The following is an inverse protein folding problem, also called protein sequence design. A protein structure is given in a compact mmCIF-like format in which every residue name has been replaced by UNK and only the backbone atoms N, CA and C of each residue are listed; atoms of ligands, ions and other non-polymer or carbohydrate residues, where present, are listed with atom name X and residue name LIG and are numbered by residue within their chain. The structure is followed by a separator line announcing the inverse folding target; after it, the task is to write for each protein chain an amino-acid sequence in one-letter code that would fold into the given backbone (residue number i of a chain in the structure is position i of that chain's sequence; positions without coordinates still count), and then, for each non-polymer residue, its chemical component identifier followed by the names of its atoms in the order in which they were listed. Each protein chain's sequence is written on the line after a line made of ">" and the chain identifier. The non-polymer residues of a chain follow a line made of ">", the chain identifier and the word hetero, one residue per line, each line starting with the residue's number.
data_IF_399142242460
#
_entry.id   IF_399142242460
#
_cell.length_a   1.000
_cell.length_b   1.000
_cell.length_c   1.000
_cell.angle_alpha   90.00
_cell.angle_beta   90.00
_cell.angle_gamma   90.00
#
_symmetry.space_group_name_H-M   'P 1'
#
loop_
_entity.id
_entity.type
_entity.pdbx_description
1 polymer ?
#
# COMPACT_ATOMS: atom_id res chain seq x y z
N UNK A 1 1.67 -24.09 27.37
CA UNK A 1 2.29 -23.71 25.60
C UNK A 1 1.52 -22.49 25.82
N UNK A 2 2.03 -21.26 26.20
CA UNK A 2 1.17 -19.83 25.41
C UNK A 2 1.73 -19.43 24.60
N UNK A 3 0.48 -19.14 23.67
CA UNK A 3 0.76 -18.79 21.98
C UNK A 3 0.63 -17.17 22.14
N UNK A 4 1.90 -16.63 21.76
CA UNK A 4 1.47 -15.62 21.49
C UNK A 4 1.64 -14.57 20.67
N UNK A 5 0.40 -14.31 19.94
CA UNK A 5 0.02 -13.13 19.31
C UNK A 5 0.89 -12.27 18.84
N UNK A 6 1.48 -12.59 17.40
CA UNK A 6 2.69 -12.36 17.18
C UNK A 6 1.88 -10.72 15.91
N UNK A 7 1.04 -10.68 15.66
CA UNK A 7 0.54 -9.57 14.99
C UNK A 7 -0.86 -9.51 14.68
N UNK A 8 -1.79 -8.89 14.66
CA UNK A 8 -3.28 -9.09 14.42
C UNK A 8 -3.65 -8.56 13.08
N UNK A 9 -4.52 -9.77 11.87
CA UNK A 9 -4.66 -9.78 10.69
C UNK A 9 -5.48 -8.42 10.65
N UNK A 10 -5.26 -6.90 10.27
CA UNK A 10 -6.37 -5.95 10.61
C UNK A 10 -7.34 -5.89 9.15
N UNK A 11 -6.80 -6.54 7.55
CA UNK A 11 -7.90 -6.73 6.72
C UNK A 11 -7.61 -8.16 6.38
N UNK A 12 -9.10 -8.61 5.58
CA UNK A 12 -8.74 -10.05 4.72
C UNK A 12 -7.96 -9.34 3.42
N UNK A 13 -7.42 -10.27 3.70
CA UNK A 13 -6.78 -10.15 1.77
C UNK A 13 -7.26 -10.46 0.65
N UNK A 14 -8.80 -10.37 0.39
CA UNK A 14 -9.06 -11.26 -0.39
C UNK A 14 -10.81 -10.12 -0.45
N UNK A 15 -10.62 -8.89 0.17
CA UNK A 15 -11.51 -7.33 -0.12
C UNK A 15 -11.41 -7.31 -1.93
N UNK A 16 -12.60 -6.94 -2.63
CA UNK A 16 -11.98 -6.33 -4.19
C UNK A 16 -11.31 -5.01 -3.86
N UNK A 17 -10.23 -4.97 -5.09
CA UNK A 17 -8.93 -3.82 -4.73
C UNK A 17 -8.66 -3.93 -6.35
N UNK A 18 -8.00 -2.93 -6.76
CA UNK A 18 -7.47 -2.61 -8.19
C UNK A 18 -5.87 -3.99 -7.79
N UNK A 19 -5.92 -3.90 -9.44
CA UNK A 19 -4.57 -4.82 -9.64
C UNK A 19 -3.40 -4.79 -9.08
N UNK A 20 -2.98 -6.33 -8.50
CA UNK A 20 -1.58 -6.15 -8.07
C UNK A 20 -0.26 -5.98 -9.14
N UNK A 21 0.56 -5.31 -8.49
CA UNK A 21 1.64 -5.05 -9.47
C UNK A 21 2.86 -5.46 -8.93
N UNK A 22 3.71 -5.68 -9.86
CA UNK A 22 5.00 -5.87 -9.57
C UNK A 22 6.36 -5.01 -9.77
N UNK A 23 7.55 -4.89 -9.04
CA UNK A 23 8.60 -3.90 -9.22
C UNK A 23 9.54 -5.12 -8.64
N UNK A 24 10.99 -5.23 -9.36
CA UNK A 24 12.19 -5.52 -9.32
C UNK A 24 13.24 -4.72 -9.16
N UNK A 25 13.42 -4.90 -7.56
CA UNK A 25 14.80 -3.75 -7.33
C UNK A 25 16.04 -4.89 -6.93
N UNK A 26 16.90 -4.11 -7.08
CA UNK A 26 18.39 -4.75 -6.56
C UNK A 26 18.82 -4.14 -5.56
N UNK A 27 19.35 -4.07 -4.03
CA UNK A 27 19.82 -3.84 -3.03
C UNK A 27 20.95 -4.14 -2.70
N UNK A 28 21.91 -3.12 -2.19
CA UNK A 28 23.08 -3.50 -1.46
C UNK A 28 23.27 -4.69 -0.40
N UNK A 29 23.81 -5.43 -0.33
CA UNK A 29 23.78 -6.47 0.92
C UNK A 29 24.17 -5.29 1.90
N UNK A 30 24.83 -4.80 2.45
CA UNK A 30 25.47 -3.71 3.59
C UNK A 30 23.85 -2.79 3.84
N UNK A 31 23.17 -2.51 2.96
CA UNK A 31 21.74 -2.09 3.37
C UNK A 31 20.70 -3.18 3.83
N UNK A 32 20.69 -4.44 3.81
CA UNK A 32 20.03 -5.87 4.39
C UNK A 32 20.52 -5.86 5.60
N UNK A 33 21.97 -5.78 5.90
CA UNK A 33 22.70 -5.80 7.15
C UNK A 33 22.18 -4.99 8.03
N UNK A 34 22.14 -3.96 7.42
CA UNK A 34 21.85 -2.71 8.98
C UNK A 34 20.49 -2.38 9.09
N UNK A 35 19.82 -3.08 8.27
CA UNK A 35 17.96 -3.24 7.65
C UNK A 35 17.65 -1.38 8.07
N UNK A 36 18.40 -1.10 6.65
CA UNK A 36 18.37 0.47 6.28
C UNK A 36 16.96 1.02 5.62
N UNK A 37 16.72 2.13 5.79
CA UNK A 37 15.80 2.67 5.26
C UNK A 37 15.87 3.24 3.93
N UNK A 38 14.89 2.30 3.09
CA UNK A 38 14.96 3.06 1.56
C UNK A 38 13.54 3.68 1.09
N UNK A 39 14.42 4.76 0.57
CA UNK A 39 13.21 5.44 -0.32
C UNK A 39 13.45 5.24 -2.14
N UNK A 40 11.98 5.39 -2.75
CA UNK A 40 11.92 4.72 -4.19
C UNK A 40 10.94 5.75 -4.49
N UNK A 41 10.93 6.35 -5.77
CA UNK A 41 9.90 6.90 -6.64
C UNK A 41 9.49 5.59 -7.39
N UNK A 42 8.18 5.46 -7.51
CA UNK A 42 7.36 4.51 -8.36
C UNK A 42 7.31 4.79 -9.67
N UNK A 43 7.96 3.88 -10.69
CA UNK A 43 7.61 3.97 -11.91
C UNK A 43 6.13 3.85 -12.05
N UNK A 44 5.32 4.75 -13.55
CA UNK A 44 3.72 5.00 -13.25
C UNK A 44 3.06 3.94 -13.84
N UNK A 45 4.19 2.87 -14.40
CA UNK A 45 3.61 1.81 -14.77
C UNK A 45 4.23 0.49 -14.70
N UNK A 46 3.86 -0.33 -13.30
CA UNK A 46 4.74 -1.41 -13.17
C UNK A 46 3.67 -2.69 -13.88
N UNK A 47 4.98 -3.90 -13.78
CA UNK A 47 4.24 -5.18 -14.08
C UNK A 47 2.98 -5.84 -13.55
N UNK A 48 2.37 -6.39 -13.92
CA UNK A 48 0.98 -6.81 -13.51
C UNK A 48 0.78 -8.44 -13.01
N UNK A 49 1.12 -8.16 -11.64
CA UNK A 49 1.31 -9.48 -10.66
C UNK A 49 0.77 -10.69 -11.60
N UNK A 50 -0.12 -10.65 -12.33
CA UNK A 50 -1.05 -12.20 -12.88
C UNK A 50 -0.15 -12.72 -13.78
N UNK A 51 0.30 -11.96 -14.63
CA UNK A 51 1.12 -12.28 -15.80
C UNK A 51 2.34 -12.04 -16.40
N UNK A 52 3.03 -11.28 -15.11
CA UNK A 52 4.43 -10.50 -15.16
C UNK A 52 4.98 -10.19 -16.39
N UNK A 53 3.85 -9.14 -16.96
CA UNK A 53 4.37 -8.47 -18.12
C UNK A 53 4.06 -9.06 -19.40
N UNK A 54 3.32 -10.06 -19.42
CA UNK A 54 3.39 -10.77 -20.51
C UNK A 54 1.84 -10.73 -21.28
N UNK A 55 0.86 -10.06 -20.64
CA UNK A 55 0.05 -9.65 -21.27
C UNK A 55 -1.17 -10.55 -21.01
N UNK A 56 -2.11 -10.37 -20.00
CA UNK A 56 -3.59 -10.43 -19.53
C UNK A 56 -4.50 -9.88 -19.43
N UNK A 57 -5.74 -10.85 -19.38
CA UNK A 57 -6.82 -10.10 -19.25
C UNK A 57 -7.39 -9.04 -17.84
N UNK A 58 -6.97 -9.51 -17.09
CA UNK A 58 -6.30 -8.75 -15.31
C UNK A 58 -6.07 -7.86 -15.83
N UNK A 59 -5.16 -7.45 -16.55
CA UNK A 59 -4.62 -5.80 -17.38
C UNK A 59 -5.11 -5.55 -18.66
N UNK A 60 -6.01 -5.96 -19.32
CA UNK A 60 -6.27 -5.41 -20.77
C UNK A 60 -5.27 -5.77 -21.59
N UNK A 61 -4.34 -6.81 -21.49
CA UNK A 61 -3.42 -7.35 -22.50
C UNK A 61 -1.93 -6.26 -22.70
N UNK A 62 -1.96 -5.53 -21.82
CA UNK A 62 -0.82 -4.74 -21.78
C UNK A 62 0.27 -5.08 -20.80
N UNK A 63 0.35 -6.21 -20.28
CA UNK A 63 1.69 -6.68 -19.14
C UNK A 63 2.18 -5.60 -18.16
N UNK A 64 1.20 -4.72 -18.36
CA UNK A 64 1.76 -3.64 -17.45
C UNK A 64 0.58 -3.01 -16.72
N UNK A 65 0.21 -2.28 -15.55
CA UNK A 65 -0.80 -1.70 -14.94
C UNK A 65 -0.23 -0.65 -14.49
N UNK A 66 -0.94 1.25 -14.66
CA UNK A 66 -0.96 2.08 -14.24
C UNK A 66 -0.89 2.27 -12.79
N UNK A 67 -0.26 2.67 -12.02
CA UNK A 67 -0.18 2.98 -10.43
C UNK A 67 -0.92 4.39 -10.02
N UNK A 68 -0.65 4.96 -11.02
CA UNK A 68 -1.41 6.92 -10.61
C UNK A 68 -1.93 7.17 -12.34
N UNK A 69 -3.03 8.22 -12.21
CA UNK A 69 -3.34 9.20 -13.03
C UNK A 69 -2.03 9.69 -14.06
N UNK A 70 -2.38 10.83 -15.23
CA UNK A 70 -1.02 10.97 -15.73
C UNK A 70 -0.48 12.14 -15.33
N UNK A 71 -1.43 13.30 -15.01
CA UNK A 71 -1.58 14.56 -14.35
C UNK A 71 -0.99 14.54 -12.84
N UNK A 72 -0.87 13.00 -12.01
CA UNK A 72 -0.57 12.95 -10.66
C UNK A 72 1.13 12.85 -10.54
N UNK A 73 1.22 13.34 -9.32
CA UNK A 73 2.90 13.75 -9.22
C UNK A 73 3.25 12.17 -9.35
N UNK A 74 4.80 12.09 -9.07
CA UNK A 74 5.29 10.95 -8.97
C UNK A 74 5.22 10.49 -7.27
N UNK A 75 4.86 8.59 -7.32
CA UNK A 75 4.49 8.43 -5.85
C UNK A 75 5.95 7.93 -5.31
N UNK A 76 6.13 8.63 -3.97
CA UNK A 76 7.51 8.01 -3.06
C UNK A 76 6.81 7.37 -1.88
N UNK A 77 7.90 6.09 -2.44
CA UNK A 77 7.41 4.71 -1.14
C UNK A 77 8.96 5.04 0.00
N UNK A 78 8.61 4.68 0.98
CA UNK A 78 9.75 4.28 2.05
C UNK A 78 9.27 3.16 2.57
N UNK A 79 10.36 2.39 2.49
CA UNK A 79 10.40 1.09 3.50
C UNK A 79 11.58 0.70 4.54
N UNK A 80 10.97 -0.16 5.54
CA UNK A 80 12.64 -0.11 6.20
C UNK A 80 13.19 -1.88 5.68
N UNK A 81 13.90 -2.12 5.25
CA UNK A 81 14.73 -3.25 5.15
C UNK A 81 14.70 -4.43 6.12
N UNK A 82 14.15 -5.50 5.52
CA UNK A 82 14.21 -6.90 6.83
C UNK A 82 15.65 -7.59 6.91
N UNK A 83 16.33 -7.21 7.88
CA UNK A 83 17.80 -6.99 8.54
C UNK A 83 18.12 -9.12 7.96
N UNK A 84 18.95 -8.99 7.07
CA UNK A 84 19.89 -10.44 6.74
C UNK A 84 21.31 -10.10 6.62
N UNK A 85 21.68 -11.77 7.33
CA UNK A 85 23.26 -11.59 7.16
C UNK A 85 23.20 -11.89 5.88
N UNK A 86 24.42 -11.31 5.25
CA UNK A 86 25.31 -11.75 3.88
C UNK A 86 24.99 -13.08 3.52
N UNK A 87 24.30 -13.87 2.61
CA UNK A 87 24.62 -15.21 2.56
C UNK A 87 25.49 -15.65 1.45
N UNK A 88 26.57 -16.31 1.87
CA UNK A 88 27.89 -16.47 0.68
C UNK A 88 26.98 -17.11 -0.77
N UNK A 89 25.89 -17.58 -0.80
CA UNK A 89 25.00 -17.64 -1.89
C UNK A 89 24.44 -16.31 -2.43
N UNK A 90 25.28 -15.09 -2.34
CA UNK A 90 25.14 -14.15 -2.77
C UNK A 90 24.48 -14.12 -4.18
N UNK A 91 23.34 -13.33 -4.42
CA UNK A 91 22.76 -13.33 -5.98
C UNK A 91 21.00 -14.37 -5.83
N UNK A 92 20.83 -15.61 -5.05
CA UNK A 92 19.82 -16.30 -5.16
C UNK A 92 18.82 -16.00 -3.41
N UNK A 93 18.92 -15.24 -2.41
CA UNK A 93 17.95 -14.46 -1.87
C UNK A 93 17.29 -13.59 -2.44
N UNK A 94 16.20 -13.69 -3.36
CA UNK A 94 15.01 -12.92 -3.29
C UNK A 94 14.18 -12.69 -2.08
N UNK A 95 13.68 -11.52 -1.12
CA UNK A 95 12.39 -11.29 -0.66
C UNK A 95 11.37 -10.69 -1.39
N UNK A 96 10.10 -10.84 -1.10
CA UNK A 96 9.40 -9.84 -1.12
C UNK A 96 8.37 -9.23 -0.14
N UNK A 97 8.63 -7.68 -0.67
CA UNK A 97 7.40 -7.01 0.19
C UNK A 97 6.68 -6.35 -0.41
N UNK A 98 5.15 -6.63 0.67
CA UNK A 98 3.89 -6.30 0.30
C UNK A 98 3.78 -5.27 0.73
N UNK A 99 3.37 -4.07 -0.50
CA UNK A 99 2.79 -2.49 0.14
C UNK A 99 1.22 -2.60 -0.16
N UNK A 100 0.43 -2.46 0.65
CA UNK A 100 -1.00 -2.49 0.28
C UNK A 100 -1.04 -0.97 -0.20
N UNK A 101 -2.04 -0.84 -0.66
CA UNK A 101 -2.25 0.77 -1.39
C UNK A 101 -1.82 1.43 -2.40
N UNK A 102 -0.45 0.54 -2.78
CA UNK A 102 0.21 1.18 -3.89
C UNK A 102 0.24 0.51 -5.52
N UNK A 103 -0.80 -0.53 -5.48
CA UNK A 103 -1.23 -0.92 -6.67
C UNK A 103 -1.50 -0.43 -7.76
N UNK A 104 -2.49 -0.60 -8.89
CA UNK A 104 -3.18 -0.22 -9.27
C UNK A 104 -4.17 0.35 -9.40
N UNK A 105 -4.75 1.32 -10.22
CA UNK A 105 -6.30 2.01 -9.95
C UNK A 105 -7.19 0.66 -10.20
N UNK A 106 -7.95 0.62 -9.43
CA UNK A 106 -9.20 0.30 -9.31
C UNK A 106 -10.09 0.79 -10.76
N UNK A 107 -11.35 0.43 -11.61
CA UNK A 107 -11.98 0.52 -12.65
C UNK A 107 -12.58 1.78 -12.17
N UNK A 108 -12.93 2.86 -13.08
CA UNK A 108 -13.05 4.46 -12.60
C UNK A 108 -14.62 4.62 -11.99
N UNK A 109 -15.14 3.85 -12.29
CA UNK A 109 -16.55 3.56 -11.53
C UNK A 109 -16.75 2.92 -10.09
N UNK A 110 -15.71 2.41 -9.79
CA UNK A 110 -15.84 1.65 -8.76
C UNK A 110 -15.22 1.82 -7.44
N UNK A 111 -15.64 2.22 -5.99
CA UNK A 111 -14.91 3.30 -5.14
C UNK A 111 -14.21 1.94 -4.55
N UNK A 112 -13.21 1.14 -4.60
CA UNK A 112 -12.15 0.55 -4.59
C UNK A 112 -10.91 0.53 -3.96
N UNK A 113 -10.09 -0.07 -2.87
CA UNK A 113 -8.71 0.75 -2.69
C UNK A 113 -8.08 0.32 -4.02
N UNK A 114 -7.07 1.02 -4.03
CA UNK A 114 -5.82 0.08 -4.95
C UNK A 114 -5.59 -1.10 -4.69
N UNK A 115 -4.80 -1.87 -5.71
CA UNK A 115 -4.03 -2.78 -5.59
C UNK A 115 -2.78 -2.82 -4.64
N UNK A 116 -2.30 -4.02 -4.45
CA UNK A 116 -1.03 -4.30 -3.72
C UNK A 116 0.65 -3.60 -4.72
N UNK A 117 1.20 -3.38 -4.36
CA UNK A 117 2.47 -3.39 -4.62
C UNK A 117 3.14 -4.51 -4.05
N UNK A 118 3.69 -5.64 -4.79
CA UNK A 118 4.90 -6.64 -4.67
C UNK A 118 6.19 -6.07 -4.74
N UNK A 119 7.27 -5.75 -4.15
CA UNK A 119 8.80 -5.67 -4.30
C UNK A 119 9.80 -6.41 -4.41
N UNK A 120 9.92 -7.21 -4.97
CA UNK A 120 11.29 -8.60 -5.48
C UNK A 120 12.50 -7.54 -4.93
N UNK A 121 12.97 -7.77 -3.72
CA UNK A 121 14.16 -7.26 -3.62
C UNK A 121 15.42 -7.95 -3.63
N UNK A 122 16.44 -7.88 -4.52
CA UNK A 122 17.42 -8.94 -4.46
C UNK A 122 18.73 -8.54 -4.01
N UNK A 123 19.43 -8.81 -4.09
CA UNK A 123 21.19 -8.84 -3.24
C UNK A 123 22.17 -8.04 -4.42
N UNK A 124 22.35 -6.76 -5.11
CA UNK A 124 23.64 -6.45 -5.83
C UNK A 124 23.65 -5.01 -5.86
N UNK A 125 23.71 -4.33 -6.81
CA UNK A 125 23.70 -3.24 -7.22
C UNK A 125 22.30 -2.41 -7.26
N UNK A 126 22.70 -1.21 -6.28
CA UNK A 126 21.20 -0.62 -6.01
C UNK A 126 20.57 -0.23 -7.54
N UNK A 127 19.16 0.19 -7.62
CA UNK A 127 18.30 0.20 -8.42
C UNK A 127 18.45 1.73 -8.75
N UNK A 128 18.79 2.34 -9.88
CA UNK A 128 18.57 3.43 -9.79
C UNK A 128 17.07 3.96 -9.23
N UNK A 129 17.24 5.41 -8.44
CA UNK A 129 16.57 6.02 -8.20
C UNK A 129 16.10 5.11 -6.45
N UNK A 130 16.40 4.02 -6.27
CA UNK A 130 16.65 3.65 -4.74
C UNK A 130 17.53 4.48 -4.16
N UNK A 131 17.03 5.16 -3.16
CA UNK A 131 18.05 5.92 -1.91
C UNK A 131 18.11 5.14 -0.98
N UNK A 132 19.43 4.71 -0.02
CA UNK A 132 19.12 4.92 1.21
C UNK A 132 18.75 6.47 2.34
N UNK A 133 18.10 6.29 3.28
CA UNK A 133 17.71 7.20 3.75
C UNK A 133 18.68 7.09 5.35
N UNK A 134 19.25 8.55 6.27
CA UNK A 134 19.74 8.62 7.38
C UNK A 134 19.27 8.29 8.15
N UNK A 135 17.69 8.81 8.53
CA UNK A 135 16.82 8.54 9.72
C UNK A 135 16.43 7.66 9.45
N UNK A 136 15.55 6.36 10.43
CA UNK A 136 15.06 5.74 10.33
C UNK A 136 13.67 5.60 9.94
N UNK A 137 13.22 5.05 9.01
CA UNK A 137 11.67 5.55 8.42
C UNK A 137 10.87 5.67 9.86
N UNK A 138 10.02 6.52 9.94
CA UNK A 138 8.61 6.98 10.81
C UNK A 138 7.91 5.69 9.52
N UNK A 139 7.54 4.80 10.71
CA UNK A 139 6.62 3.97 10.11
C UNK A 139 5.22 4.40 9.93
N UNK A 140 4.43 4.37 8.64
CA UNK A 140 3.65 5.23 8.30
C UNK A 140 2.36 4.67 9.08
N UNK A 141 2.59 6.03 9.98
CA UNK A 141 0.90 5.74 10.76
C UNK A 141 -0.12 5.34 9.65
N UNK A 142 -0.30 4.61 9.72
CA UNK A 142 -1.90 3.62 9.37
C UNK A 142 -2.57 4.76 10.13
N UNK A 143 -2.94 5.69 9.41
CA UNK A 143 -4.21 6.66 9.44
C UNK A 143 -4.74 5.09 8.82
N UNK A 144 -5.79 4.61 9.88
CA UNK A 144 -6.90 3.77 9.48
C UNK A 144 -7.72 5.50 10.17
N UNK A 145 -7.85 5.46 8.61
CA UNK A 145 -9.15 6.61 7.87
C UNK A 145 -10.62 6.40 9.08
N UNK A 146 -10.47 7.47 10.30
CA UNK A 146 -11.29 7.66 10.80
C UNK A 146 -12.81 7.41 10.57
N UNK A 147 -13.80 6.31 10.50
CA UNK A 147 -14.95 6.32 10.51
C UNK A 147 -15.55 7.36 11.31
N UNK A 148 -15.90 8.47 10.58
CA UNK A 148 -15.67 9.87 11.04
C UNK A 148 -16.77 10.64 10.42
N UNK A 149 -17.81 9.95 9.28
CA UNK A 149 -18.68 11.24 8.62
C UNK A 149 -20.18 10.56 9.09
N UNK A 150 -20.47 9.68 9.07
CA UNK A 150 -21.86 8.66 9.43
C UNK A 150 -22.35 9.49 10.92
N UNK A 151 -21.54 9.36 11.67
CA UNK A 151 -21.55 9.98 13.54
C UNK A 151 -22.38 11.36 13.21
N UNK A 152 -21.86 12.27 12.74
CA UNK A 152 -22.15 13.24 12.38
C UNK A 152 -23.46 13.36 12.02
N UNK A 153 -23.58 12.93 10.88
CA UNK A 153 -24.96 13.16 9.86
C UNK A 153 -25.83 12.71 11.07
N UNK A 154 -26.21 11.22 11.66
CA UNK A 154 -27.11 10.85 12.72
C UNK A 154 -27.19 11.61 13.71
N UNK A 155 -26.24 12.30 14.42
CA UNK A 155 -26.00 13.36 15.15
C UNK A 155 -26.93 14.50 15.15
N UNK A 156 -26.97 14.93 14.09
CA UNK A 156 -27.41 15.99 12.91
C UNK A 156 -29.00 16.41 12.81
N UNK A 157 -29.56 14.95 12.33
CA UNK A 157 -30.88 14.64 12.16
C UNK A 157 -31.32 14.23 13.57
N UNK A 158 -31.00 13.53 15.01
CA UNK A 158 -31.71 13.25 16.37
C UNK A 158 -32.04 14.79 16.72
N UNK A 159 -31.01 15.51 16.35
CA UNK A 159 -31.37 17.10 16.99
C UNK A 159 -32.12 18.13 16.33
N UNK A 160 -32.46 17.37 15.01
CA UNK A 160 -33.61 18.24 14.43
C UNK A 160 -34.92 17.85 14.47
N UNK A 161 -34.92 16.67 14.40
CA UNK A 161 -36.19 15.90 14.83
C UNK A 161 -36.41 16.02 16.22
N UNK A 162 -35.94 16.36 17.32
CA UNK A 162 -35.91 16.61 18.68
C UNK A 162 -36.42 18.50 18.51
N UNK A 163 -35.97 18.85 17.88
CA UNK A 163 -36.01 20.50 17.80
C UNK A 163 -37.52 20.86 17.10
N UNK A 164 -38.27 19.90 16.09
CA UNK A 164 -39.57 19.83 15.47
C UNK A 164 -40.22 19.46 15.97
N UNK A 165 -40.12 18.58 16.83
CA UNK A 165 -40.97 17.79 18.35
C UNK A 165 -41.23 18.74 19.46
N UNK A 166 -40.24 19.30 19.50
CA UNK A 166 -40.27 20.22 21.09
C UNK A 166 -41.10 21.81 19.93
N UNK A 167 -40.80 21.84 18.85
CA UNK A 167 -41.52 23.43 18.92
C UNK A 167 -43.26 22.91 18.63
N UNK A 168 -43.02 21.54 18.24
CA UNK A 168 -45.00 21.40 17.92
C UNK A 168 -45.63 21.26 19.31
N UNK A 169 -44.91 20.59 20.44
CA UNK A 169 -45.34 20.83 21.42
C UNK A 169 -45.79 22.01 21.78
N UNK A 170 -44.62 22.83 21.93
CA UNK A 170 -44.74 24.21 22.46
C UNK A 170 -45.36 25.38 21.93
N UNK A 171 -45.55 25.06 20.74
CA UNK A 171 -46.30 26.33 19.90
C UNK A 171 -47.67 25.54 19.65
N UNK A 172 -48.17 25.16 20.56
CA UNK A 172 -50.05 25.03 20.61
C UNK A 172 -50.12 25.66 22.16
#
# INVERSE_FOLDING_TARGET
>A
MKRQVLAKVARPLDEPRGPDVIHRLTVPASWFKDGACVELELPRNLSCAVCDGGGCEACGLAGAVSTRGRAEPPELVQLTLPRREPSPEAGRSTCVVRLTGHGGLPPADEALPRGHLLLYLSEGEATPGLVRLEAPCEPDEVTAAAPGSLRRVAAALVVLVVALVGWWLLGR
#
